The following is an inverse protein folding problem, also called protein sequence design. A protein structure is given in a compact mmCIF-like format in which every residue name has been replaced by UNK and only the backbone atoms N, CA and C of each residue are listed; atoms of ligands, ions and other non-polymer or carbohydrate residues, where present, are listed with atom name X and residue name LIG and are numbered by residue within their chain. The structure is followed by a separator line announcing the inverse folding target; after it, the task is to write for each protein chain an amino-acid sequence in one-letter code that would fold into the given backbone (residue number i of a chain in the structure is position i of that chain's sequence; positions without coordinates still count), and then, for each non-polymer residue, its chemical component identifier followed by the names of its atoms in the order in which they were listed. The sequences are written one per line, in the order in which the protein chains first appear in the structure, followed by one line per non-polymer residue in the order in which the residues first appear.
data_IF_443744003042
#
_entry.id   IF_443744003042
#
_cell.length_a   1.000
_cell.length_b   1.000
_cell.length_c   1.000
_cell.angle_alpha   90.00
_cell.angle_beta   90.00
_cell.angle_gamma   90.00
#
_symmetry.space_group_name_H-M   'P 1'
#
loop_
_entity.id
_entity.type
_entity.pdbx_description
1 polymer ?
#
# COMPACT_ATOMS: atom_id res chain seq x y z
N UNK A 1 -2.61 14.72 11.14
CA UNK A 1 -1.34 14.09 11.14
C UNK A 1 -1.75 13.17 9.93
N UNK A 2 -1.10 12.98 8.85
CA UNK A 2 -1.65 11.25 8.22
C UNK A 2 -1.48 10.17 8.68
N UNK A 3 -2.61 9.70 8.37
CA UNK A 3 -2.27 8.02 9.58
C UNK A 3 -1.24 7.45 8.70
N UNK A 4 -0.47 6.56 9.05
CA UNK A 4 0.22 5.34 7.82
C UNK A 4 0.17 4.18 8.44
N UNK A 5 0.72 3.55 7.40
CA UNK A 5 0.85 1.94 7.67
C UNK A 5 2.43 1.61 7.11
N UNK A 6 3.05 0.60 7.66
CA UNK A 6 4.33 -0.31 7.21
C UNK A 6 4.01 -1.65 6.96
N UNK A 7 4.28 -1.92 5.66
CA UNK A 7 3.90 -3.44 4.92
C UNK A 7 5.14 -4.26 4.54
N UNK A 8 5.22 -4.89 4.07
CA UNK A 8 6.49 -5.56 3.27
C UNK A 8 5.60 -6.97 2.53
N UNK A 9 6.39 -6.84 1.50
CA UNK A 9 6.13 -8.23 0.43
C UNK A 9 7.02 -9.02 -0.30
N UNK A 10 7.29 -9.94 -0.36
CA UNK A 10 8.34 -11.01 -1.28
C UNK A 10 7.40 -10.57 -2.98
N UNK A 11 7.26 -9.65 -3.43
CA UNK A 11 6.61 -9.15 -4.78
C UNK A 11 7.28 -7.89 -5.24
N UNK A 12 7.75 -7.49 -6.59
CA UNK A 12 7.76 -6.47 -7.17
C UNK A 12 6.38 -5.13 -7.32
N UNK A 13 6.88 -4.06 -7.03
CA UNK A 13 5.49 -2.82 -7.23
C UNK A 13 4.81 -3.41 -8.28
N UNK A 14 5.25 -3.73 -9.82
CA UNK A 14 4.73 -4.34 -10.67
C UNK A 14 3.08 -5.27 -10.55
N UNK A 15 4.03 -6.04 -9.48
CA UNK A 15 3.06 -7.55 -9.57
C UNK A 15 2.07 -6.85 -8.22
N UNK A 16 2.17 -5.79 -7.03
CA UNK A 16 1.19 -5.20 -6.06
C UNK A 16 0.29 -4.64 -6.95
N UNK A 17 1.02 -3.39 -7.66
CA UNK A 17 0.03 -2.97 -8.61
C UNK A 17 -1.41 -3.93 -9.24
N UNK A 18 -0.40 -4.98 -9.97
CA UNK A 18 -1.96 -6.06 -10.37
C UNK A 18 -2.65 -7.05 -9.11
N UNK A 19 -2.36 -6.79 -8.29
CA UNK A 19 -3.13 -7.64 -6.82
C UNK A 19 -3.75 -6.55 -6.52
N UNK A 20 -3.71 -5.25 -6.55
CA UNK A 20 -4.57 -4.09 -6.39
C UNK A 20 -5.84 -3.53 -7.56
N UNK A 21 -5.50 -4.08 -8.54
CA UNK A 21 -5.59 -3.80 -9.96
C UNK A 21 -7.21 -3.36 -9.84
N UNK A 22 -8.33 -3.43 -8.96
CA UNK A 22 -9.37 -3.47 -9.09
C UNK A 22 -9.39 -1.70 -8.42
N UNK A 23 -9.04 -1.51 -7.31
CA UNK A 23 -8.70 -0.46 -6.56
C UNK A 23 -7.64 0.47 -7.24
N UNK A 24 -6.86 0.58 -8.38
CA UNK A 24 -5.97 1.34 -8.75
C UNK A 24 -6.75 2.52 -9.32
N UNK A 25 -5.89 3.66 -9.46
CA UNK A 25 -6.83 4.93 -9.63
C UNK A 25 -5.16 5.41 -10.55
N UNK A 26 -4.34 5.61 -10.40
CA UNK A 26 -3.18 5.85 -10.81
C UNK A 26 -1.88 5.14 -10.29
N UNK A 27 -1.09 5.16 -11.00
CA UNK A 27 0.64 4.71 -10.99
C UNK A 27 1.33 5.87 -11.55
N UNK A 28 2.91 5.81 -10.31
CA UNK A 28 3.35 7.19 -10.95
C UNK A 28 5.19 6.15 -10.52
N UNK A 29 5.42 5.77 -11.76
CA UNK A 29 6.73 5.43 -12.32
C UNK A 29 7.96 5.96 -11.42
N UNK A 30 7.69 7.31 -11.45
CA UNK A 30 8.79 8.36 -10.72
C UNK A 30 9.35 8.27 -9.23
N UNK A 31 8.34 7.89 -8.98
CA UNK A 31 7.57 8.15 -7.10
C UNK A 31 7.57 6.97 -6.81
N UNK A 32 7.34 5.34 -7.61
CA UNK A 32 7.56 4.29 -7.18
C UNK A 32 5.91 4.16 -6.27
N UNK A 33 4.52 4.80 -6.61
CA UNK A 33 3.62 5.22 -6.14
C UNK A 33 2.53 4.63 -6.62
N UNK A 34 1.49 3.88 -6.07
CA UNK A 34 0.24 3.72 -6.54
C UNK A 34 -0.72 4.38 -5.44
N UNK A 35 -1.51 5.15 -6.20
CA UNK A 35 -3.19 5.98 -5.30
C UNK A 35 -4.13 4.69 -5.83
N UNK A 36 -4.72 4.80 -4.90
CA UNK A 36 -5.86 3.66 -4.94
C UNK A 36 -7.40 4.26 -4.36
N UNK A 37 -8.23 4.19 -4.75
CA UNK A 37 -9.79 4.33 -4.05
C UNK A 37 -10.05 3.08 -3.50
N UNK A 38 -9.86 3.25 -1.72
CA UNK A 38 -10.69 2.29 -1.13
C UNK A 38 -12.00 2.58 -0.13
N UNK A 39 -13.42 2.33 -0.07
CA UNK A 39 -14.65 2.54 0.11
C UNK A 39 -14.45 4.12 -0.18
N UNK A 40 -14.05 4.61 -0.91
CA UNK A 40 -14.18 6.41 -1.19
C UNK A 40 -13.55 6.82 -0.60
N UNK A 41 -12.00 6.21 0.08
CA UNK A 41 -11.63 7.23 0.27
C UNK A 41 -10.17 6.82 -0.62
N UNK A 42 -9.38 7.91 -0.92
CA UNK A 42 -7.68 7.75 -1.62
C UNK A 42 -6.83 7.44 -0.15
N UNK A 43 -6.18 6.07 -0.74
CA UNK A 43 -4.66 5.47 -0.31
C UNK A 43 -3.29 5.69 -0.98
N UNK A 44 -2.33 5.88 -0.80
CA UNK A 44 -1.28 5.95 -1.13
C UNK A 44 -0.29 5.04 -1.10
N UNK A 45 0.51 4.18 -1.86
CA UNK A 45 1.15 3.40 -1.35
C UNK A 45 2.62 3.44 -2.26
N UNK A 46 3.67 3.81 -1.49
CA UNK A 46 4.99 4.33 -1.99
C UNK A 46 5.96 3.06 -1.27
N UNK A 47 6.22 2.05 -2.79
CA UNK A 47 7.07 1.18 -2.71
C UNK A 47 8.94 1.15 -2.37
N UNK A 48 9.62 0.97 -1.80
CA UNK A 48 10.81 0.97 -1.87
C UNK A 48 11.56 -0.37 -1.00
N UNK A 49 12.93 -0.40 -1.84
CA UNK A 49 13.79 -1.49 -1.23
C UNK A 49 15.00 -0.63 -0.39
N UNK A 50 15.19 -1.58 0.75
CA UNK A 50 16.14 -1.43 1.74
C UNK A 50 17.46 -2.22 1.28
N UNK A 51 18.46 -1.15 1.48
CA UNK A 51 20.06 -1.56 0.97
C UNK A 51 20.20 -3.28 1.17
N UNK A 52 20.37 -3.80 0.15
CA UNK A 52 20.93 -5.35 -0.39
C UNK A 52 19.39 -6.39 0.42
N UNK A 53 18.61 -5.40 0.38
CA UNK A 53 17.18 -6.70 1.03
C UNK A 53 16.46 -6.45 -1.03
N UNK A 54 15.87 -7.85 -1.49
CA UNK A 54 14.96 -8.39 -2.57
C UNK A 54 13.47 -8.07 -2.04
N UNK A 55 13.19 -7.66 -0.76
CA UNK A 55 11.74 -7.60 -0.14
C UNK A 55 11.66 -6.15 -0.74
N UNK A 56 10.02 -5.96 -1.12
CA UNK A 56 9.79 -4.91 -1.20
C UNK A 56 9.24 -3.74 0.18
N UNK A 57 9.57 -2.68 0.60
CA UNK A 57 9.12 -2.26 1.74
C UNK A 57 7.83 -1.29 1.10
N UNK A 58 6.87 -1.34 1.72
CA UNK A 58 5.50 -0.18 1.50
C UNK A 58 5.14 0.60 2.89
N UNK A 59 5.41 2.15 2.64
CA UNK A 59 4.90 3.11 2.95
C UNK A 59 3.11 3.08 2.91
N UNK A 60 2.12 3.22 3.39
CA UNK A 60 0.93 3.28 2.69
C UNK A 60 0.72 4.58 3.93
N UNK A 61 0.11 5.68 3.55
CA UNK A 61 -0.68 6.79 3.58
C UNK A 61 -2.36 6.91 3.75
N UNK A 62 -2.87 6.91 4.85
CA UNK A 62 -3.94 7.02 4.18
C UNK A 62 -4.33 9.14 4.51
N UNK A 63 -5.83 8.95 3.58
CA UNK A 63 -5.92 10.14 3.42
C UNK A 63 -6.61 11.13 4.64
N UNK A 64 -6.34 12.15 5.22
CA UNK A 64 -7.02 12.46 6.81
C UNK A 64 -8.24 12.33 7.18
N UNK A 65 -9.38 11.99 6.24
CA UNK A 65 -10.39 11.95 6.94
C UNK A 65 -10.80 10.28 7.46
N UNK A 66 -9.73 9.19 6.63
CA UNK A 66 -9.78 8.09 6.87
C UNK A 66 -10.45 7.23 8.11
N UNK A 67 -11.34 6.84 8.17
CA UNK A 67 -11.97 6.32 9.48
C UNK A 67 -10.69 4.85 10.15
N UNK A 68 -10.73 4.94 11.25
CA UNK A 68 -10.07 3.68 11.60
C UNK A 68 -10.44 1.81 11.01
N UNK A 69 -11.62 1.93 10.85
CA UNK A 69 -12.12 1.15 10.19
C UNK A 69 -12.31 0.72 8.90
N UNK A 70 -11.86 1.76 8.37
CA UNK A 70 -11.56 1.67 6.64
C UNK A 70 -9.96 0.89 6.95
N UNK A 71 -9.04 1.79 7.65
CA UNK A 71 -8.30 1.09 7.40
C UNK A 71 -7.96 0.12 8.19
N UNK A 72 -8.08 -0.22 8.97
CA UNK A 72 -8.00 -1.93 9.57
C UNK A 72 -8.84 -2.68 8.51
N UNK A 73 -10.03 -2.57 7.54
CA UNK A 73 -10.34 -3.01 6.29
C UNK A 73 -9.67 -3.36 5.53
N UNK A 74 -8.44 -2.43 5.21
CA UNK A 74 -7.73 -2.36 3.96
C UNK A 74 -6.45 -2.91 4.35
N UNK A 75 -5.90 -2.73 5.63
CA UNK A 75 -4.69 -3.31 6.48
C UNK A 75 -4.96 -5.27 6.61
N UNK A 76 -6.79 -5.62 6.96
CA UNK A 76 -6.70 -6.75 6.51
C UNK A 76 -6.59 -7.27 5.19
N UNK A 77 -7.08 -6.54 4.09
CA UNK A 77 -7.16 -7.06 2.92
C UNK A 77 -5.50 -7.57 2.42
N UNK A 78 -4.94 -6.59 3.01
CA UNK A 78 -3.75 -6.73 2.09
C UNK A 78 -2.91 -8.03 3.25
N UNK A 79 -2.97 -8.47 4.18
CA UNK A 79 -2.35 -9.25 4.89
C UNK A 79 -3.29 -10.57 4.39
N UNK A 80 -4.56 -10.68 4.16
CA UNK A 80 -4.74 -11.19 3.33
C UNK A 80 -3.97 -12.10 1.35
N UNK A 81 -3.89 -10.50 1.06
CA UNK A 81 -3.13 -10.69 -0.42
C UNK A 81 -1.40 -10.99 0.46
N UNK A 82 -1.24 -11.34 1.31
CA UNK A 82 0.12 -11.77 1.61
C UNK A 82 1.14 -10.79 2.02
N UNK A 83 0.43 -9.55 2.03
CA UNK A 83 1.34 -8.57 3.28
C UNK A 83 2.09 -8.91 4.20
N UNK A 84 3.28 -8.13 5.05
CA UNK A 84 3.76 -8.42 6.06
C UNK A 84 3.45 -7.11 6.77
N UNK A 85 2.72 -6.75 7.92
CA UNK A 85 3.43 -5.55 8.98
C UNK A 85 4.68 -5.79 9.05
N UNK A 86 5.46 -4.35 8.45
CA UNK A 86 7.08 -4.00 9.18
C UNK A 86 7.01 -3.32 10.42
N UNK A 87 7.22 -3.41 11.58
CA UNK A 87 6.94 -3.32 12.56
C UNK A 87 8.56 -3.00 13.10
#
# INVERSE_FOLDING_TARGET
MAKEGFFKIDLDLKKVRELLKDFVVSFNEEYDEITIIFRTFYIWLYGYYEDNDSTLYINIKYESQTTDNVIFLFEKLLTELGFKHNY
#
